data_IF_289058420050
#
_entry.id   IF_289058420050
#
_cell.length_a   1.000
_cell.length_b   1.000
_cell.length_c   1.000
_cell.angle_alpha   90.00
_cell.angle_beta   90.00
_cell.angle_gamma   90.00
#
_symmetry.space_group_name_H-M   'P 1'
#
loop_
_entity.id
_entity.type
_entity.pdbx_description
1 polymer ?
#
# COMPACT_ATOMS: atom_id res chain seq x y z
N UNK A 1 1.10 0.22 -17.82
CA UNK A 1 0.41 -0.73 -16.24
C UNK A 1 -0.85 -1.30 -16.98
N UNK A 2 -1.08 -2.65 -17.04
CA UNK A 2 -1.82 -3.11 -16.85
C UNK A 2 -3.10 -3.71 -15.69
N UNK A 3 -4.08 -3.90 -15.96
CA UNK A 3 -5.27 -4.15 -14.85
C UNK A 3 -4.83 -5.22 -14.58
N UNK A 4 -4.74 -6.05 -13.89
CA UNK A 4 -4.18 -7.19 -12.78
C UNK A 4 -4.83 -7.90 -11.46
N UNK A 5 -4.90 -8.95 -11.18
CA UNK A 5 -5.63 -9.52 -9.88
C UNK A 5 -4.58 -9.38 -9.12
N UNK A 6 -4.27 -8.40 -8.39
CA UNK A 6 -3.17 -8.92 -6.89
C UNK A 6 -3.26 -10.05 -6.18
N UNK A 7 -2.18 -10.42 -5.73
CA UNK A 7 -1.66 -11.02 -4.30
C UNK A 7 -2.37 -11.07 -3.52
N UNK A 8 -2.44 -11.76 -2.44
CA UNK A 8 -3.19 -11.48 -0.82
C UNK A 8 -3.32 -10.20 -0.43
N UNK A 9 -1.75 -10.43 -0.38
CA UNK A 9 -1.25 -8.74 0.50
C UNK A 9 -0.33 -8.41 -0.52
N UNK A 10 -0.19 -6.77 -0.52
CA UNK A 10 1.06 -6.32 -0.61
C UNK A 10 1.62 -5.24 0.43
N UNK A 11 2.28 -4.11 0.14
CA UNK A 11 2.74 -3.57 0.98
C UNK A 11 3.15 -2.39 1.21
N UNK A 12 2.87 -1.44 1.47
CA UNK A 12 3.22 0.37 1.05
C UNK A 12 4.18 1.06 2.57
N UNK A 13 5.28 1.39 1.65
CA UNK A 13 6.12 1.94 3.21
C UNK A 13 6.03 3.63 2.95
N UNK A 14 5.75 4.27 3.82
CA UNK A 14 5.50 5.74 3.74
C UNK A 14 6.41 6.32 5.09
N UNK A 15 6.64 7.58 5.23
CA UNK A 15 7.44 8.35 6.48
C UNK A 15 6.27 8.37 7.43
N UNK A 16 6.74 9.08 8.82
CA UNK A 16 5.34 8.56 9.89
C UNK A 16 4.70 9.45 9.95
N UNK A 17 5.18 11.25 9.11
CA UNK A 17 3.96 11.53 8.62
C UNK A 17 2.86 11.35 7.81
N UNK A 18 3.53 10.66 6.94
CA UNK A 18 2.70 10.51 6.18
C UNK A 18 1.45 8.77 6.52
N UNK A 19 2.16 8.13 7.48
CA UNK A 19 1.50 7.04 8.38
C UNK A 19 -0.28 8.03 8.66
N UNK A 20 0.02 9.30 9.22
CA UNK A 20 -1.41 9.25 10.25
C UNK A 20 -2.30 9.66 9.04
N UNK A 21 -2.17 10.64 7.78
CA UNK A 21 -2.72 10.70 6.41
C UNK A 21 -3.30 9.32 5.63
N UNK A 22 -2.18 8.15 5.81
CA UNK A 22 -3.01 6.71 5.57
C UNK A 22 -3.81 6.18 6.28
N UNK A 23 -3.58 6.50 7.34
CA UNK A 23 -4.45 5.95 8.54
C UNK A 23 -6.08 6.32 8.43
N UNK A 24 -5.93 7.92 8.31
CA UNK A 24 -7.34 9.03 8.28
C UNK A 24 -8.00 8.83 7.19
N UNK A 25 -7.10 8.41 6.08
CA UNK A 25 -8.63 8.65 4.61
C UNK A 25 -7.53 7.51 4.02
N UNK A 26 -6.78 6.40 4.19
CA UNK A 26 -6.67 5.51 3.07
C UNK A 26 -5.26 5.70 2.50
N UNK A 27 -4.99 5.28 1.36
CA UNK A 27 -3.77 5.14 0.59
C UNK A 27 -4.38 6.11 -0.90
N UNK A 28 -4.00 7.69 -0.51
CA UNK A 28 -4.91 8.09 -1.69
C UNK A 28 -3.27 8.79 -2.29
N UNK A 29 -3.04 9.00 -3.63
CA UNK A 29 -1.96 9.38 -4.20
C UNK A 29 -2.19 10.99 -4.40
N UNK A 30 -1.11 11.50 -4.08
CA UNK A 30 -0.84 12.85 -4.44
C UNK A 30 -0.99 13.64 -5.94
N UNK A 31 -1.59 14.07 -6.19
CA UNK A 31 -2.33 15.33 -7.56
C UNK A 31 -1.68 13.91 -8.78
N UNK A 32 -2.82 12.79 -8.83
CA UNK A 32 -2.99 11.89 -9.70
C UNK A 32 -1.62 11.14 -9.70
N UNK A 33 -0.76 10.64 -9.36
CA UNK A 33 0.01 9.91 -9.21
C UNK A 33 -0.48 8.46 -9.27
N UNK A 34 -0.27 7.64 -8.98
CA UNK A 34 -0.46 5.62 -8.51
C UNK A 34 0.18 5.65 -7.46
N UNK A 35 -0.28 4.92 -6.18
CA UNK A 35 0.40 4.55 -4.98
C UNK A 35 0.94 3.47 -5.31
N UNK A 36 2.55 3.49 -5.37
CA UNK A 36 2.81 2.08 -5.24
C UNK A 36 3.04 1.38 -4.22
N UNK A 37 2.95 -0.09 -4.42
CA UNK A 37 2.76 -1.15 -3.44
C UNK A 37 4.38 -2.36 -3.89
N UNK A 38 5.14 -2.80 -2.87
CA UNK A 38 5.67 -3.66 -3.14
C UNK A 38 4.76 -5.51 -2.62
N UNK A 39 5.53 -6.48 -3.22
CA UNK A 39 5.25 -7.78 -2.72
C UNK A 39 5.74 -8.49 -1.80
N UNK A 40 6.82 -7.36 -1.65
CA UNK A 40 7.86 -7.91 -0.25
C UNK A 40 7.62 -6.52 0.67
N UNK A 41 7.65 -6.31 2.21
CA UNK A 41 7.96 -5.64 3.02
C UNK A 41 9.22 -4.92 3.46
N UNK A 42 10.46 -5.75 3.25
CA UNK A 42 11.62 -5.73 2.37
C UNK A 42 11.70 -4.62 1.81
N UNK A 43 11.08 -4.58 0.32
CA UNK A 43 11.14 -3.92 -1.07
C UNK A 43 11.02 -2.82 -0.43
N UNK A 44 9.27 -2.96 0.25
CA UNK A 44 8.88 -1.30 0.60
C UNK A 44 9.72 -0.89 1.58
N UNK A 45 10.22 -1.53 2.49
CA UNK A 45 11.34 -0.31 2.99
C UNK A 45 12.51 0.31 2.42
N UNK A 46 13.15 -0.57 1.54
CA UNK A 46 14.26 -0.03 0.83
C UNK A 46 13.70 1.18 -0.12
N UNK A 47 12.35 1.70 -0.34
CA UNK A 47 12.04 3.28 -0.73
C UNK A 47 11.99 4.37 0.22
N UNK A 48 12.06 3.89 1.25
CA UNK A 48 12.54 4.98 2.37
C UNK A 48 11.50 5.22 3.35
N UNK A 49 10.65 4.27 3.37
CA UNK A 49 9.14 4.71 4.48
C UNK A 49 10.08 3.71 6.05
N UNK A 50 9.67 4.28 7.07
CA UNK A 50 9.49 4.06 8.19
C UNK A 50 8.51 3.26 8.90
N UNK A 51 7.58 3.48 8.29
CA UNK A 51 6.28 2.65 8.68
C UNK A 51 5.86 1.70 7.40
N UNK A 52 5.72 0.81 7.38
CA UNK A 52 5.22 -0.48 6.73
C UNK A 52 3.65 -0.77 6.41
N UNK A 53 2.82 -0.28 5.98
CA UNK A 53 1.16 -0.87 5.82
C UNK A 53 1.38 -2.16 5.33
N UNK A 54 0.73 -3.56 5.51
CA UNK A 54 -0.14 -4.10 4.40
C UNK A 54 -0.73 -3.95 4.01
N UNK A 55 -1.23 -4.27 3.07
CA UNK A 55 -2.57 -3.69 2.13
C UNK A 55 -3.02 -5.39 1.71
N UNK A 56 -4.42 -5.58 1.81
CA UNK A 56 -5.01 -6.35 2.11
C UNK A 56 -5.80 -6.01 0.40
N UNK A 57 -4.57 -6.35 -0.49
CA UNK A 57 -4.84 -6.31 -1.65
C UNK A 57 -5.94 -7.08 -2.74
N UNK A 58 -5.83 -8.34 -2.30
CA UNK A 58 -7.03 -9.62 -3.01
C UNK A 58 -8.29 -8.58 -2.65
N UNK A 59 -8.83 -8.58 -1.06
CA UNK A 59 -9.55 -8.34 -0.65
C UNK A 59 -10.71 -7.07 -0.90
N UNK A 60 -9.49 -6.03 -0.92
CA UNK A 60 -9.71 -4.44 -1.91
C UNK A 60 -10.23 -4.75 -3.00
N UNK A 61 -9.73 -5.19 -4.05
CA UNK A 61 -9.94 -5.76 -5.46
C UNK A 61 -11.13 -6.75 -5.59
N UNK A 62 -11.65 -7.34 -4.74
CA UNK A 62 -12.85 -7.98 -4.91
C UNK A 62 -14.18 -7.65 -4.38
N UNK A 63 -13.73 -5.96 -3.56
CA UNK A 63 -14.70 -5.36 -3.31
C UNK A 63 -14.32 -4.10 -4.55
N UNK A 64 -13.41 -3.97 -5.61
CA UNK A 64 -14.42 -3.23 -6.32
C UNK A 64 -12.52 -1.96 -6.49
N UNK A 65 -11.66 -2.20 -5.89
CA UNK A 65 -10.34 -0.94 -5.70
C UNK A 65 -9.82 -1.79 -7.24
N UNK A 66 -9.55 -0.79 -8.04
CA UNK A 66 -8.73 -1.08 -8.95
C UNK A 66 -6.92 -1.16 -8.62
N UNK A 67 -6.43 -2.43 -9.64
CA UNK A 67 -5.11 -2.58 -9.01
C UNK A 67 -4.48 -3.06 -10.42
N UNK A 68 -3.18 -2.27 -10.83
CA UNK A 68 -2.34 -2.25 -11.92
C UNK A 68 -1.22 -3.04 -11.62
N UNK A 69 -0.32 -3.72 -12.36
CA UNK A 69 0.97 -4.20 -12.23
C UNK A 69 1.50 -3.47 -13.94
N UNK A 70 2.84 -2.74 -13.15
CA UNK A 70 3.56 -2.18 -14.11
C UNK A 70 4.88 -3.24 -14.83
N UNK A 71 5.89 -2.46 -15.51
CA UNK A 71 6.57 -3.83 -16.53
C UNK A 71 7.79 -3.92 -15.90
N UNK A 72 7.85 -3.30 -14.43
CA UNK A 72 8.77 -3.72 -13.56
C UNK A 72 8.61 -4.90 -12.65
N UNK A 73 7.27 -5.11 -12.57
CA UNK A 73 6.90 -5.71 -11.40
C UNK A 73 6.57 -4.85 -10.46
N UNK A 74 6.35 -3.90 -10.38
CA UNK A 74 5.65 -3.39 -8.82
C UNK A 74 4.55 -2.67 -9.04
N UNK A 75 3.36 -3.23 -7.74
CA UNK A 75 2.15 -3.11 -7.83
C UNK A 75 1.41 -1.25 -8.10
N UNK A 76 0.80 -1.70 -8.94
CA UNK A 76 0.38 0.31 -8.62
C UNK A 76 -1.11 -0.01 -8.54
N UNK A 77 -2.00 1.02 -7.44
CA UNK A 77 -3.23 1.48 -7.18
C UNK A 77 -3.80 2.75 -7.21
N UNK A 78 -4.68 3.30 -6.99
CA UNK A 78 -5.22 4.63 -7.45
C UNK A 78 -5.72 5.07 -6.11
N UNK A 79 -6.85 4.02 -5.55
CA UNK A 79 -6.64 4.49 -4.08
C UNK A 79 -7.02 2.89 -2.94
N UNK A 80 -6.85 2.75 -2.04
CA UNK A 80 -7.31 1.97 -1.26
C UNK A 80 -7.88 2.31 0.17
N UNK A 81 -9.03 1.99 0.67
CA UNK A 81 -9.85 2.44 1.83
C UNK A 81 -8.93 1.90 3.47
N UNK A 82 -8.97 2.74 4.10
CA UNK A 82 -7.90 2.62 5.22
C UNK A 82 -8.88 1.34 5.96
N UNK A 83 -9.45 0.83 5.75
CA UNK A 83 -10.15 -0.83 6.18
C UNK A 83 -9.59 -1.86 5.82
N UNK A 84 -9.07 -1.58 4.57
CA UNK A 84 -8.24 -2.97 3.99
C UNK A 84 -6.45 -2.67 3.91
N UNK A 85 -6.19 -1.43 5.40
CA UNK A 85 -4.98 -1.35 5.42
C UNK A 85 -4.78 -1.87 6.72
N UNK A 86 -3.66 -2.21 7.19
CA UNK A 86 -3.07 -2.66 8.48
C UNK A 86 -1.56 -1.93 8.62
N UNK A 87 -1.48 -1.63 9.77
CA UNK A 87 -0.01 -1.16 10.42
C UNK A 87 0.29 -2.15 11.26
N UNK A 88 1.37 -2.68 11.76
CA UNK A 88 1.67 -3.75 12.69
C UNK A 88 2.13 -2.44 13.54
N UNK A 89 1.58 -3.23 15.12
CA UNK A 89 2.70 -1.91 16.24
C UNK A 89 4.13 -2.14 16.22
N UNK A 90 4.71 -1.07 15.91
CA UNK A 90 6.21 -1.07 16.41
C UNK A 90 6.31 -1.62 17.90
N UNK A 91 7.23 -3.32 17.80
CA UNK A 91 7.39 -3.20 19.04
C UNK A 91 7.90 -2.65 19.64
N UNK A 92 7.94 -2.16 20.74
CA UNK A 92 8.93 -1.13 21.37
C UNK A 92 7.94 -0.22 22.67
N UNK A 93 6.79 0.00 22.17
CA UNK A 93 5.88 0.22 23.52
C UNK A 93 5.39 -0.06 24.39
N UNK A 94 6.55 -1.09 25.56
CA UNK A 94 6.40 -1.33 26.72
C UNK A 94 6.94 -0.05 27.80
#
# INVERSE_FOLDING_TARGET
>A
MQPATPPETLYHATTREGATAVLALGLVPEAGAHVRLAVNPGVARQTGGTAVFTVYARTAHDEGQAFWQAEDGSWLTEAVDPGFLYLPPIRGAE
#
